data_IF_014037010577
#
_entry.id   IF_014037010577
#
_cell.length_a   1.000
_cell.length_b   1.000
_cell.length_c   1.000
_cell.angle_alpha   90.00
_cell.angle_beta   90.00
_cell.angle_gamma   90.00
#
_symmetry.space_group_name_H-M   'P 1'
#
loop_
_entity.id
_entity.type
_entity.pdbx_description
1 polymer ?
#
# COMPACT_ATOMS: atom_id res chain seq x y z
N UNK A 1 14.42 11.39 10.37
CA UNK A 1 13.83 10.21 9.67
C UNK A 1 12.78 10.21 8.83
N UNK A 2 12.26 9.52 7.75
CA UNK A 2 11.19 9.98 7.23
C UNK A 2 10.15 9.58 8.03
N UNK A 3 8.92 10.42 7.76
CA UNK A 3 7.84 10.18 8.41
C UNK A 3 6.41 10.69 7.18
N UNK A 4 5.62 9.98 7.44
CA UNK A 4 4.52 10.50 6.62
C UNK A 4 3.85 11.98 7.66
N UNK A 5 3.64 13.11 6.76
CA UNK A 5 3.23 14.00 7.21
C UNK A 5 1.50 13.66 7.63
N UNK A 6 1.21 14.90 8.44
CA UNK A 6 -0.34 14.58 8.65
C UNK A 6 -1.66 14.67 7.17
N UNK A 7 -0.41 15.93 6.52
CA UNK A 7 -1.65 16.35 4.75
C UNK A 7 -1.39 15.04 4.31
N UNK A 8 -0.17 14.26 4.22
CA UNK A 8 0.46 12.92 3.37
C UNK A 8 -1.02 11.98 3.79
N UNK A 9 -1.28 11.75 5.44
CA UNK A 9 -2.10 11.00 5.53
C UNK A 9 -3.76 11.03 5.47
N UNK A 10 -3.33 12.34 5.38
CA UNK A 10 -5.30 12.76 5.41
C UNK A 10 -5.65 12.70 3.30
N UNK A 11 -4.60 12.54 2.90
CA UNK A 11 -4.73 12.38 1.09
C UNK A 11 -5.30 10.37 1.42
N UNK A 12 -4.37 10.04 2.44
CA UNK A 12 -4.69 8.71 2.09
C UNK A 12 -5.92 8.40 2.43
N UNK A 13 -6.21 9.09 3.45
CA UNK A 13 -7.96 8.56 4.11
C UNK A 13 -8.65 9.00 3.30
N UNK A 14 -8.57 10.06 2.54
CA UNK A 14 -9.66 10.78 1.65
C UNK A 14 -9.45 9.87 0.34
N UNK A 15 -8.88 9.65 -0.18
CA UNK A 15 -8.88 8.20 -0.84
C UNK A 15 -9.42 7.03 -0.87
N UNK A 16 -9.26 6.48 0.24
CA UNK A 16 -10.48 5.49 0.69
C UNK A 16 -11.43 5.60 0.79
N UNK A 17 -11.83 6.89 1.76
CA UNK A 17 -13.53 7.17 2.09
C UNK A 17 -14.06 7.31 0.58
N UNK A 18 -12.89 8.41 -0.03
CA UNK A 18 -14.01 8.99 -1.41
C UNK A 18 -14.17 6.80 -1.86
N UNK A 19 -13.18 5.95 -2.05
CA UNK A 19 -13.34 5.29 -2.93
C UNK A 19 -14.62 4.03 -2.35
N UNK A 20 -14.52 3.63 -1.38
CA UNK A 20 -14.64 2.71 -0.34
C UNK A 20 -16.35 3.30 0.33
N UNK A 21 -16.27 4.41 0.06
CA UNK A 21 -17.64 5.39 0.87
C UNK A 21 -17.76 4.57 1.97
N UNK A 22 -16.83 4.75 3.12
CA UNK A 22 -16.60 4.68 4.52
C UNK A 22 -15.81 5.41 5.45
N UNK A 23 -15.80 5.51 6.38
CA UNK A 23 -15.41 6.40 7.43
C UNK A 23 -13.96 5.41 8.13
N UNK A 24 -12.76 6.39 7.79
CA UNK A 24 -11.84 5.76 8.60
C UNK A 24 -10.85 6.45 9.53
N UNK A 25 -10.47 5.58 10.74
CA UNK A 25 -9.70 6.20 11.51
C UNK A 25 -8.34 5.72 11.68
N UNK A 26 -7.03 6.68 11.86
CA UNK A 26 -5.76 6.69 11.69
C UNK A 26 -5.08 6.19 13.38
N UNK A 27 -4.25 5.03 13.32
CA UNK A 27 -3.45 5.05 14.54
C UNK A 27 -1.96 4.91 13.51
N UNK A 28 -1.10 5.36 14.93
CA UNK A 28 0.31 6.02 14.70
C UNK A 28 1.31 4.90 15.70
N UNK A 29 1.53 3.86 15.28
CA UNK A 29 3.19 3.37 16.29
C UNK A 29 3.44 2.36 15.20
N UNK A 30 5.00 3.43 16.04
CA UNK A 30 6.34 2.71 15.44
C UNK A 30 6.34 3.24 14.16
N UNK A 31 6.24 4.15 13.90
CA UNK A 31 6.34 5.27 12.73
C UNK A 31 5.45 4.48 11.42
N UNK A 32 4.85 3.26 12.20
CA UNK A 32 3.82 2.69 11.28
C UNK A 32 2.15 3.56 11.13
N UNK A 33 1.68 3.91 10.11
CA UNK A 33 0.58 4.52 9.75
C UNK A 33 -0.53 3.29 9.54
N UNK A 34 -1.60 3.41 10.45
CA UNK A 34 -2.88 2.24 10.29
C UNK A 34 -4.20 2.99 9.98
N UNK A 35 -4.46 3.10 8.79
CA UNK A 35 -5.55 3.56 8.63
C UNK A 35 -6.90 2.21 8.69
N UNK A 36 -7.98 2.50 9.47
CA UNK A 36 -8.52 1.41 9.15
C UNK A 36 -10.22 1.95 9.03
N UNK A 37 -11.34 1.16 8.81
CA UNK A 37 -12.39 1.58 8.25
C UNK A 37 -13.23 1.51 9.61
N UNK A 38 -14.13 2.01 10.04
CA UNK A 38 -15.05 2.23 11.03
C UNK A 38 -15.67 0.93 11.58
N UNK A 39 -16.50 0.19 10.18
CA UNK A 39 -16.37 -1.52 10.07
C UNK A 39 -15.49 -2.71 9.70
N UNK A 40 -14.06 -2.23 10.25
CA UNK A 40 -13.12 -3.14 9.71
C UNK A 40 -12.73 -3.33 8.76
N UNK A 41 -13.39 -3.29 7.53
CA UNK A 41 -13.11 -4.07 6.31
C UNK A 41 -12.41 -3.26 4.88
N UNK A 42 -11.97 -2.43 5.60
CA UNK A 42 -10.87 -1.34 4.93
C UNK A 42 -9.77 -1.42 5.71
N UNK A 43 -8.56 -1.46 5.09
CA UNK A 43 -7.45 -1.15 6.39
C UNK A 43 -6.10 -1.31 5.41
N UNK A 44 -5.67 -0.13 5.52
CA UNK A 44 -4.11 -0.27 5.11
C UNK A 44 -2.80 0.40 6.08
N UNK A 45 -2.14 -0.50 6.25
CA UNK A 45 -0.61 -0.02 6.84
C UNK A 45 0.53 0.28 6.11
N UNK A 46 1.10 1.37 5.99
CA UNK A 46 2.16 2.23 5.72
C UNK A 46 3.17 2.46 6.29
N UNK A 47 4.29 2.34 6.13
CA UNK A 47 5.95 2.86 6.85
C UNK A 47 6.54 3.00 5.87
N UNK A 48 7.76 4.27 6.23
CA UNK A 48 8.70 4.53 5.45
C UNK A 48 9.98 3.36 5.97
N UNK A 49 10.54 3.06 5.30
CA UNK A 49 11.80 1.95 5.53
C UNK A 49 13.11 2.36 5.22
N UNK A 50 13.46 3.20 6.52
CA UNK A 50 14.90 4.13 6.26
C UNK A 50 14.25 5.44 4.65
N UNK A 51 15.01 5.76 4.54
CA UNK A 51 15.61 6.74 3.45
C UNK A 51 15.39 6.21 2.07
N UNK A 52 14.59 4.75 1.62
CA UNK A 52 15.15 3.98 0.23
C UNK A 52 13.69 3.58 -0.41
N UNK A 53 12.58 2.98 0.96
CA UNK A 53 11.51 2.45 0.65
C UNK A 53 10.27 2.98 1.33
N UNK A 54 8.96 2.66 0.84
CA UNK A 54 7.82 3.09 1.44
C UNK A 54 7.02 1.55 1.67
N UNK A 55 6.64 1.20 2.65
CA UNK A 55 6.60 -0.49 2.59
C UNK A 55 4.84 -0.46 2.81
N UNK A 56 4.39 -0.79 2.05
CA UNK A 56 2.50 -1.41 2.04
C UNK A 56 3.10 -2.84 2.99
N UNK A 57 2.65 -2.93 4.44
CA UNK A 57 2.55 -3.92 4.99
C UNK A 57 1.12 -4.51 5.55
N UNK A 58 0.11 -3.81 4.98
CA UNK A 58 -1.33 -4.82 5.01
C UNK A 58 -2.25 -3.66 3.83
N UNK A 59 -2.82 -4.40 3.20
CA UNK A 59 -4.00 -3.65 2.49
C UNK A 59 -4.61 -4.64 2.39
N UNK A 60 -6.43 -4.24 2.33
CA UNK A 60 -7.62 -4.75 2.33
C UNK A 60 -8.37 -3.35 2.04
N UNK A 61 -9.79 -3.93 1.32
CA UNK A 61 -11.24 -2.97 0.66
C UNK A 61 -11.71 -3.92 0.63
N UNK A 62 -12.82 -3.41 1.05
CA UNK A 62 -13.99 -4.76 0.73
C UNK A 62 -14.60 -4.40 -0.47
N UNK A 63 -14.66 -3.06 -1.41
CA UNK A 63 -15.16 -2.86 -2.74
C UNK A 63 -13.79 -2.98 -3.65
N UNK A 64 -13.91 -4.15 -4.28
CA UNK A 64 -12.68 -4.42 -5.21
C UNK A 64 -13.13 -3.78 -6.65
N UNK A 65 -12.24 -3.64 -7.35
CA UNK A 65 -12.27 -3.49 -8.80
C UNK A 65 -12.69 -1.68 -8.78
N UNK A 66 -12.82 -0.85 -7.48
CA UNK A 66 -13.20 0.50 -7.98
C UNK A 66 -11.95 1.32 -7.82
N UNK A 67 -10.81 0.77 -8.18
CA UNK A 67 -9.54 1.71 -8.97
C UNK A 67 -8.61 2.19 -7.06
N UNK A 68 -9.22 1.39 -6.04
CA UNK A 68 -8.70 2.12 -4.91
C UNK A 68 -7.17 1.88 -4.59
N UNK A 69 -6.87 0.58 -4.67
CA UNK A 69 -5.07 0.31 -4.98
C UNK A 69 -4.34 1.13 -5.96
N UNK A 70 -5.23 1.52 -7.50
CA UNK A 70 -4.57 2.44 -8.29
C UNK A 70 -4.23 3.47 -7.63
N UNK A 71 -5.66 4.42 -7.04
CA UNK A 71 -5.46 5.53 -6.59
C UNK A 71 -4.10 5.42 -5.45
N UNK A 72 -4.48 4.68 -4.41
CA UNK A 72 -3.29 4.59 -3.48
C UNK A 72 -1.89 4.37 -3.90
N UNK A 73 -1.56 3.92 -4.61
CA UNK A 73 -0.01 3.69 -5.57
C UNK A 73 0.09 4.83 -5.64
N UNK A 74 -0.93 5.30 -6.52
CA UNK A 74 -0.39 6.82 -7.31
C UNK A 74 -0.17 7.85 -6.35
N UNK A 75 -0.60 8.33 -5.38
CA UNK A 75 -1.05 8.80 -3.86
C UNK A 75 0.48 8.82 -3.45
N UNK A 76 0.97 7.15 -3.02
CA UNK A 76 1.89 6.70 -2.31
C UNK A 76 3.47 7.12 -3.19
N UNK A 77 3.13 7.09 -4.39
CA UNK A 77 4.41 7.26 -5.48
C UNK A 77 4.64 8.63 -5.26
N UNK A 78 3.93 9.54 -5.61
CA UNK A 78 3.80 11.14 -5.09
C UNK A 78 4.32 11.28 -3.92
N UNK A 79 4.10 10.82 -2.48
CA UNK A 79 4.60 10.77 -1.09
C UNK A 79 5.88 10.64 -0.86
N UNK A 80 6.30 9.24 -1.89
CA UNK A 80 7.70 9.13 -1.88
C UNK A 80 8.45 10.03 -2.59
N UNK A 81 7.90 10.85 -4.18
CA UNK A 81 8.95 11.50 -4.68
C UNK A 81 8.99 13.17 -3.77
N UNK A 82 8.37 13.66 -2.76
CA UNK A 82 8.17 14.16 -2.21
C UNK A 82 9.18 14.24 -0.77
N UNK A 83 9.57 12.74 -1.10
CA UNK A 83 10.33 12.60 0.16
C UNK A 83 11.97 12.44 -0.47
N UNK A 84 12.16 12.39 -1.78
CA UNK A 84 13.26 11.84 -1.96
C UNK A 84 13.32 10.00 -2.36
N UNK A 85 12.30 9.25 -2.51
CA UNK A 85 12.09 7.72 -1.73
C UNK A 85 11.78 7.29 -3.51
N UNK A 86 12.45 6.42 -3.88
CA UNK A 86 11.92 6.07 -5.35
C UNK A 86 11.35 4.59 -5.19
N UNK A 87 11.10 4.08 -4.59
CA UNK A 87 10.63 2.61 -4.29
C UNK A 87 9.45 2.35 -3.30
N UNK A 88 8.69 1.57 -3.92
CA UNK A 88 7.33 1.43 -3.40
C UNK A 88 7.79 -0.42 -2.78
N UNK A 89 7.96 -0.80 -1.71
CA UNK A 89 7.67 -2.05 -1.59
C UNK A 89 6.02 -2.61 -1.00
N UNK A 90 5.24 -3.55 -1.68
CA UNK A 90 3.89 -4.23 -1.33
C UNK A 90 4.40 -5.58 -1.01
N UNK A 91 4.10 -5.70 0.81
CA UNK A 91 4.53 -7.09 1.38
C UNK A 91 3.25 -7.87 1.50
N UNK A 92 3.84 -9.42 1.25
CA UNK A 92 2.76 -10.73 1.62
C UNK A 92 1.68 -10.59 0.35
N UNK A 93 1.79 -10.18 -0.50
CA UNK A 93 1.25 -10.82 -2.18
C UNK A 93 0.55 -11.90 -1.89
N UNK A 94 -0.13 -12.70 -1.45
CA UNK A 94 -0.95 -13.21 -1.49
C UNK A 94 -2.27 -14.32 -1.98
N UNK A 95 -3.18 -13.34 -2.92
CA UNK A 95 -4.03 -13.47 -3.72
C UNK A 95 -3.71 -13.49 -5.14
N UNK A 96 -4.58 -14.09 -5.74
CA UNK A 96 -4.34 -13.70 -7.52
C UNK A 96 -4.77 -12.05 -7.82
N UNK A 97 -5.79 -11.63 -7.10
CA UNK A 97 -6.34 -10.42 -7.55
C UNK A 97 -5.22 -9.44 -7.54
N UNK A 98 -4.32 -9.41 -5.95
CA UNK A 98 -3.28 -8.42 -5.54
C UNK A 98 -2.06 -8.83 -6.25
N UNK A 99 -1.83 -10.48 -6.99
CA UNK A 99 -0.83 -10.53 -7.76
C UNK A 99 -0.83 -9.97 -9.12
N UNK A 100 -2.48 -9.84 -9.79
CA UNK A 100 -3.00 -9.24 -10.97
C UNK A 100 -2.41 -7.66 -11.06
N UNK A 101 -2.84 -7.26 -9.94
CA UNK A 101 -2.49 -5.61 -9.70
C UNK A 101 -1.34 -4.78 -9.49
N UNK A 102 -0.14 -6.14 -8.95
CA UNK A 102 1.45 -5.53 -9.07
C UNK A 102 1.93 -5.85 -11.01
N UNK A 103 1.42 -6.74 -11.14
CA UNK A 103 2.07 -7.01 -12.33
C UNK A 103 1.04 -6.15 -13.62
N UNK A 104 0.15 -5.43 -13.85
CA UNK A 104 -0.34 -4.41 -14.45
C UNK A 104 -0.07 -3.33 -13.56
N UNK A 105 0.40 -2.81 -12.49
CA UNK A 105 0.79 -1.41 -12.00
C UNK A 105 2.75 -1.39 -12.36
N UNK A 106 3.53 -2.60 -12.72
CA UNK A 106 4.81 -2.34 -13.19
C UNK A 106 5.51 -2.99 -12.20
N UNK A 107 4.81 -3.75 -11.03
CA UNK A 107 5.72 -4.07 -9.90
C UNK A 107 6.20 -5.22 -10.22
N UNK A 108 7.34 -5.53 -9.39
CA UNK A 108 8.32 -6.97 -9.99
C UNK A 108 8.64 -7.48 -8.50
N UNK A 109 8.59 -9.29 -8.93
CA UNK A 109 8.59 -9.95 -7.53
C UNK A 109 9.83 -9.65 -7.02
N UNK A 110 9.82 -9.71 -6.05
CA UNK A 110 11.46 -10.06 -5.43
C UNK A 110 11.92 -11.44 -5.42
N UNK A 111 12.70 -11.61 -5.95
CA UNK A 111 13.23 -13.36 -6.34
C UNK A 111 13.69 -14.10 -4.62
N UNK A 112 14.17 -13.38 -3.76
CA UNK A 112 14.48 -14.27 -2.51
C UNK A 112 13.47 -13.92 -1.70
N UNK A 113 11.69 -13.52 -1.91
CA UNK A 113 11.07 -13.92 -1.07
C UNK A 113 9.62 -14.28 -1.23
N UNK A 114 9.69 -14.50 -3.03
CA UNK A 114 8.82 -15.35 -3.63
C UNK A 114 8.44 -16.55 -3.86
N UNK A 115 7.39 -16.67 -3.99
CA UNK A 115 7.07 -18.48 -4.05
C UNK A 115 5.84 -19.13 -4.91
N UNK A 116 5.98 -19.93 -5.55
CA UNK A 116 4.65 -20.22 -6.10
C UNK A 116 3.51 -21.08 -5.49
N UNK A 117 2.76 -20.38 -5.01
CA UNK A 117 1.54 -21.63 -4.23
C UNK A 117 0.16 -21.48 -4.72
N UNK A 118 -0.19 -22.68 -5.39
CA UNK A 118 -1.05 -22.23 -5.89
C UNK A 118 -1.85 -21.78 -6.77
N UNK A 119 -1.09 -21.71 -8.09
CA UNK A 119 -0.66 -21.06 -9.22
C UNK A 119 -0.47 -19.62 -9.04
N UNK A 120 -0.05 -19.17 -7.66
CA UNK A 120 -0.23 -17.44 -7.12
C UNK A 120 1.23 -17.13 -7.07
N UNK A 121 2.07 -16.46 -7.51
CA UNK A 121 3.24 -15.92 -6.94
C UNK A 121 2.96 -15.48 -5.94
N UNK A 122 3.26 -15.85 -4.59
CA UNK A 122 3.30 -15.19 -3.35
C UNK A 122 4.46 -14.32 -2.73
N UNK A 123 4.59 -13.30 -2.11
CA UNK A 123 5.64 -12.72 -1.41
C UNK A 123 5.66 -11.32 -1.20
N UNK A 124 6.56 -10.99 -1.62
CA UNK A 124 6.92 -9.18 -1.72
C UNK A 124 6.93 -8.98 -2.95
N UNK A 125 6.52 -7.89 -2.68
CA UNK A 125 6.69 -7.24 -4.71
C UNK A 125 7.45 -5.91 -4.53
N UNK A 126 8.37 -5.31 -5.31
CA UNK A 126 8.39 -3.56 -5.42
C UNK A 126 8.33 -2.75 -6.79
N UNK A 127 7.59 -1.85 -6.61
CA UNK A 127 7.67 -0.80 -7.60
C UNK A 127 8.96 0.37 -7.31
N UNK A 128 9.65 0.29 -8.72
CA UNK A 128 11.19 1.40 -8.91
C UNK A 128 10.58 2.53 -9.73
N UNK A 129 10.53 3.84 -9.21
CA UNK A 129 10.54 4.90 -10.03
C UNK A 129 11.00 6.22 -9.91
#
# INVERSE_FOLDING_TARGET
MLELTKEQIQQLVDTIESKQDCHCSVSNSMRTIWITSSDGENELRVAFLGNFALVFSRVEFAHKRCGTMTAILFALKKICEENGVHRIIIQSVLTPEMESFCCKSGCKPDPNSTMEVGGVLTGDYFFDF
#
